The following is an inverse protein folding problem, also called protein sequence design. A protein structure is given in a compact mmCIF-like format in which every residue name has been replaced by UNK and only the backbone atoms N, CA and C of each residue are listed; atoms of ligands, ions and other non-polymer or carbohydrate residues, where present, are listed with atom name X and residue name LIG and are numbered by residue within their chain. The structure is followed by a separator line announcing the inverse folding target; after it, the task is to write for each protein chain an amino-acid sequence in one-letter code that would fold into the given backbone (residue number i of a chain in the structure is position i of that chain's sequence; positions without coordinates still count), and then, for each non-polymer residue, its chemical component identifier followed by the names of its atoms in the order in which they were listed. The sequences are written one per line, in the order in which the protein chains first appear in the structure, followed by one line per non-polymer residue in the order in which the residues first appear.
data_IF_018470144503
#
_entry.id   IF_018470144503
#
_cell.length_a   1.000
_cell.length_b   1.000
_cell.length_c   1.000
_cell.angle_alpha   90.00
_cell.angle_beta   90.00
_cell.angle_gamma   90.00
#
_symmetry.space_group_name_H-M   'P 1'
#
loop_
_entity.id
_entity.type
_entity.pdbx_description
1 polymer ?
#
# COMPACT_ATOMS: atom_id res chain seq x y z
N UNK A 1 -11.01 -10.32 -2.31
CA UNK A 1 -11.49 -11.27 -3.10
C UNK A 1 -10.95 -12.54 -1.84
N UNK A 2 -11.87 -13.32 -1.76
CA UNK A 2 -11.88 -14.20 -0.58
C UNK A 2 -12.41 -15.91 -1.34
N UNK A 3 -11.64 -17.06 -1.52
CA UNK A 3 -12.17 -18.20 -1.79
C UNK A 3 -13.40 -18.71 -0.57
N UNK A 4 -14.46 -18.26 -1.69
CA UNK A 4 -15.67 -18.49 -0.14
C UNK A 4 -16.61 -19.31 -1.22
N UNK A 5 -17.32 -20.53 -0.80
CA UNK A 5 -18.02 -21.67 -1.54
C UNK A 5 -19.31 -22.30 -0.92
N UNK A 6 -19.68 -21.68 0.01
CA UNK A 6 -20.69 -21.99 0.78
C UNK A 6 -21.22 -20.55 1.91
N UNK A 7 -22.16 -20.67 2.05
CA UNK A 7 -22.56 -19.78 3.04
C UNK A 7 -22.17 -20.19 4.82
N UNK A 8 -21.82 -21.17 4.66
CA UNK A 8 -20.48 -21.42 6.28
C UNK A 8 -19.64 -20.28 5.94
N UNK A 9 -18.77 -20.65 4.77
CA UNK A 9 -17.74 -19.71 4.35
C UNK A 9 -18.42 -18.35 4.97
N UNK A 10 -19.26 -17.71 4.39
CA UNK A 10 -19.68 -16.31 4.69
C UNK A 10 -19.82 -15.72 6.23
N UNK A 11 -19.99 -16.83 6.74
CA UNK A 11 -20.57 -16.74 8.30
C UNK A 11 -18.96 -16.45 8.99
N UNK A 12 -18.40 -17.31 8.65
CA UNK A 12 -16.92 -17.59 9.09
C UNK A 12 -16.00 -16.60 9.13
N UNK A 13 -15.60 -16.13 7.85
CA UNK A 13 -15.28 -14.49 7.62
C UNK A 13 -15.76 -13.78 8.39
N UNK A 14 -17.48 -13.45 8.08
CA UNK A 14 -17.93 -12.15 8.92
C UNK A 14 -17.79 -12.18 10.13
N UNK A 15 -17.49 -13.58 11.20
CA UNK A 15 -17.42 -13.77 12.74
C UNK A 15 -16.33 -13.32 12.56
N UNK A 16 -14.85 -13.52 12.01
CA UNK A 16 -13.67 -13.22 12.39
C UNK A 16 -13.39 -11.77 11.91
N UNK A 17 -14.49 -11.01 11.26
CA UNK A 17 -13.34 -9.67 11.15
C UNK A 17 -14.56 -9.05 12.50
N UNK A 18 -15.98 -9.50 12.36
CA UNK A 18 -15.87 -8.63 13.23
C UNK A 18 -15.55 -8.49 14.79
N UNK A 19 -14.35 -9.66 15.15
CA UNK A 19 -13.70 -9.99 16.19
C UNK A 19 -13.25 -7.94 16.68
N UNK A 20 -12.69 -7.59 15.26
CA UNK A 20 -11.61 -6.61 15.07
C UNK A 20 -11.86 -5.23 15.35
N UNK A 21 -10.90 -4.49 16.65
CA UNK A 21 -12.06 -3.37 16.67
C UNK A 21 -11.13 -2.05 15.52
N UNK A 22 -12.83 -1.01 14.85
CA UNK A 22 -12.16 -0.36 13.83
C UNK A 22 -12.32 -0.71 12.32
N UNK A 23 -13.14 -2.45 12.72
CA UNK A 23 -14.15 -2.68 11.49
C UNK A 23 -15.65 -1.64 11.78
N UNK A 24 -16.51 -0.85 10.61
CA UNK A 24 -17.70 -0.41 11.02
C UNK A 24 -18.57 -1.05 10.31
N UNK A 25 -18.45 -1.48 8.70
CA UNK A 25 -19.14 -2.65 8.19
C UNK A 25 -18.56 -3.71 7.07
N UNK A 26 -19.34 -4.80 7.40
CA UNK A 26 -18.37 -5.70 6.29
C UNK A 26 -19.96 -5.97 5.40
N UNK A 27 -19.66 -5.97 4.17
CA UNK A 27 -20.71 -6.40 3.33
C UNK A 27 -20.13 -7.81 2.24
N UNK A 28 -20.82 -9.00 2.35
CA UNK A 28 -20.30 -10.35 2.01
C UNK A 28 -21.12 -10.44 -0.11
N UNK A 29 -20.06 -10.52 -1.06
CA UNK A 29 -20.84 -11.15 -2.13
C UNK A 29 -20.22 -12.34 -2.34
N UNK A 30 -21.13 -13.41 -1.99
CA UNK A 30 -20.58 -14.88 -2.57
C UNK A 30 -20.36 -15.33 -3.56
N UNK A 31 -21.29 -14.85 -4.87
CA UNK A 31 -21.31 -15.33 -6.14
C UNK A 31 -19.94 -14.71 -6.75
N UNK A 32 -19.56 -13.40 -6.21
CA UNK A 32 -18.31 -12.91 -6.74
C UNK A 32 -17.12 -13.29 -5.43
N UNK A 33 -17.66 -14.08 -4.73
CA UNK A 33 -16.38 -14.27 -3.60
C UNK A 33 -15.40 -12.96 -3.47
N UNK A 34 -16.19 -12.04 -3.00
CA UNK A 34 -15.85 -10.62 -3.02
C UNK A 34 -16.43 -10.30 -1.29
N UNK A 35 -15.41 -9.89 -0.18
CA UNK A 35 -15.78 -9.22 1.23
C UNK A 35 -15.27 -7.75 0.73
N UNK A 36 -16.30 -6.68 0.84
CA UNK A 36 -16.11 -5.37 1.25
C UNK A 36 -16.46 -5.07 2.68
N UNK A 37 -15.19 -4.20 3.25
CA UNK A 37 -14.97 -3.88 4.92
C UNK A 37 -14.64 -2.48 4.48
N UNK A 38 -15.54 -1.82 5.18
CA UNK A 38 -15.99 -0.68 5.99
C UNK A 38 -14.97 -0.54 7.21
N UNK A 39 -13.19 0.27 7.30
CA UNK A 39 -12.52 0.20 8.78
C UNK A 39 -11.58 1.02 8.64
N UNK A 40 -10.66 1.02 9.57
CA UNK A 40 -9.84 1.62 9.72
C UNK A 40 -8.44 0.88 9.95
N UNK A 41 -8.48 -0.29 9.86
CA UNK A 41 -7.47 -1.26 10.42
C UNK A 41 -6.67 -1.20 8.96
N UNK A 42 -5.30 -1.77 9.02
CA UNK A 42 -4.64 -2.21 8.34
C UNK A 42 -4.68 -3.47 7.88
N UNK A 43 -4.45 -3.30 6.14
CA UNK A 43 -5.02 -4.15 5.21
C UNK A 43 -4.26 -5.36 5.69
N UNK A 44 -3.01 -5.75 5.86
CA UNK A 44 -2.23 -6.69 6.70
C UNK A 44 -2.96 -7.15 7.72
N UNK A 45 -3.51 -6.62 8.65
CA UNK A 45 -4.10 -7.05 9.56
C UNK A 45 -5.43 -7.74 9.25
N UNK A 46 -6.27 -7.24 8.55
CA UNK A 46 -7.19 -8.00 7.70
C UNK A 46 -7.11 -9.34 6.92
N UNK A 47 -5.83 -9.12 6.58
CA UNK A 47 -5.58 -10.09 5.10
C UNK A 47 -4.98 -11.35 6.17
N UNK A 48 -4.18 -11.25 7.53
CA UNK A 48 -3.98 -12.24 8.51
C UNK A 48 -5.14 -12.31 9.11
N UNK A 49 -6.41 -11.92 9.52
CA UNK A 49 -7.30 -12.40 10.15
C UNK A 49 -8.34 -13.36 9.02
N UNK A 50 -8.03 -13.02 7.51
CA UNK A 50 -8.60 -13.97 6.92
C UNK A 50 -7.99 -15.27 6.71
N UNK A 51 -6.84 -15.20 6.72
CA UNK A 51 -6.25 -16.18 6.17
C UNK A 51 -5.88 -17.33 7.56
N UNK A 52 -6.60 -16.30 8.86
CA UNK A 52 -6.42 -17.64 10.11
C UNK A 52 -8.22 -18.08 9.79
N UNK A 53 -8.74 -18.14 9.21
CA UNK A 53 -10.03 -18.64 9.02
C UNK A 53 -9.85 -19.98 7.53
N UNK A 54 -8.71 -20.09 7.73
CA UNK A 54 -8.25 -21.02 6.44
C UNK A 54 -8.47 -20.37 4.76
N UNK A 55 -8.86 -19.75 3.91
CA UNK A 55 -8.97 -18.85 3.34
C UNK A 55 -7.80 -17.99 2.92
N UNK A 56 -7.69 -18.18 1.60
CA UNK A 56 -6.97 -17.39 0.71
C UNK A 56 -7.43 -15.67 0.53
N UNK A 57 -6.96 -14.75 1.21
CA UNK A 57 -7.55 -13.77 0.42
C UNK A 57 -6.40 -12.34 -0.34
N UNK A 58 -7.12 -12.00 -1.33
CA UNK A 58 -6.05 -10.81 -2.00
C UNK A 58 -7.03 -9.51 -1.76
N UNK A 59 -6.09 -8.77 -1.77
CA UNK A 59 -6.82 -7.33 -1.93
C UNK A 59 -7.06 -6.88 -3.82
N UNK A 60 -8.44 -6.49 -3.81
CA UNK A 60 -8.93 -5.95 -5.31
C UNK A 60 -8.72 -4.77 -5.71
N UNK A 61 -8.89 -3.89 -4.30
CA UNK A 61 -9.26 -2.45 -4.93
C UNK A 61 -9.66 -1.49 -3.62
N UNK A 62 -9.25 -0.34 -2.96
CA UNK A 62 -9.04 0.54 -1.91
C UNK A 62 -9.57 1.63 -1.96
N UNK A 63 -9.69 2.69 -1.53
CA UNK A 63 -10.52 3.35 -1.31
C UNK A 63 -11.36 4.31 -1.12
N UNK A 64 -12.22 5.60 -1.30
CA UNK A 64 -13.16 5.64 -1.38
C UNK A 64 -13.93 5.94 -2.46
N UNK A 65 -15.13 4.84 -2.92
CA UNK A 65 -15.64 4.40 -3.94
C UNK A 65 -16.50 5.42 -5.01
N UNK A 66 -17.51 6.64 -3.64
CA UNK A 66 -18.29 7.21 -4.25
C UNK A 66 -17.76 8.90 -4.40
N UNK A 67 -16.16 9.27 -4.03
CA UNK A 67 -15.72 10.48 -3.71
C UNK A 67 -14.58 10.77 -5.20
N UNK A 68 -13.94 9.22 -5.37
CA UNK A 68 -12.70 9.75 -6.47
C UNK A 68 -12.46 9.00 -7.45
N UNK A 69 -12.23 9.27 -8.76
CA UNK A 69 -11.95 8.82 -9.65
C UNK A 69 -10.48 8.08 -10.05
N UNK A 70 -9.92 8.38 -8.76
CA UNK A 70 -8.19 7.34 -9.24
C UNK A 70 -8.21 8.05 -7.06
N UNK A 71 -9.20 6.60 -6.67
CA UNK A 71 -8.55 6.55 -4.81
C UNK A 71 -7.55 5.57 -4.81
N UNK A 72 -6.81 4.55 -5.15
CA UNK A 72 -6.13 3.98 -5.41
C UNK A 72 -4.66 3.86 -5.92
N UNK A 73 -3.18 3.75 -4.94
CA UNK A 73 -1.92 3.69 -6.52
C UNK A 73 -1.45 2.94 -5.14
N UNK A 74 -0.37 2.01 -5.80
CA UNK A 74 0.65 0.78 -5.31
C UNK A 74 1.98 1.63 -6.27
N UNK A 75 3.09 1.16 -5.56
CA UNK A 75 4.27 1.58 -5.61
C UNK A 75 4.83 -0.02 -5.43
N UNK A 76 5.61 -0.55 -6.17
CA UNK A 76 6.01 -2.41 -5.47
C UNK A 76 7.58 -2.13 -6.33
N UNK A 77 8.47 -2.39 -5.05
CA UNK A 77 9.92 -2.72 -5.32
C UNK A 77 10.05 -4.20 -5.48
N UNK A 78 10.39 -4.30 -6.41
CA UNK A 78 11.25 -5.94 -6.86
C UNK A 78 12.64 -6.63 -6.82
N UNK A 79 13.22 -6.23 -6.32
CA UNK A 79 14.58 -6.24 -4.95
C UNK A 79 16.02 -5.53 -7.04
N UNK A 80 16.83 -5.87 -6.68
CA UNK A 80 17.26 -7.40 -6.07
C UNK A 80 17.79 -7.22 -4.30
N UNK A 81 17.64 -5.25 -3.69
CA UNK A 81 18.03 -5.32 -2.55
C UNK A 81 17.05 -5.44 -1.95
N UNK A 82 16.08 -4.38 -2.08
CA UNK A 82 14.94 -4.14 -1.20
C UNK A 82 13.38 -5.17 -2.21
N UNK A 83 12.81 -6.13 -1.40
CA UNK A 83 11.30 -5.98 -1.78
C UNK A 83 10.16 -5.50 -0.54
N UNK A 84 9.09 -4.97 -1.78
CA UNK A 84 8.15 -4.69 -0.99
C UNK A 84 7.10 -4.11 -2.00
N UNK A 85 5.82 -3.19 -1.15
CA UNK A 85 4.93 -2.79 -1.59
C UNK A 85 4.53 -2.00 -0.95
N UNK A 86 4.01 -0.44 -1.38
CA UNK A 86 3.92 0.70 -0.70
C UNK A 86 2.10 0.35 -1.46
N UNK A 87 0.78 0.76 -0.48
CA UNK A 87 0.21 1.58 -1.03
C UNK A 87 -0.54 2.53 -0.82
N UNK A 88 -1.57 3.30 -1.67
CA UNK A 88 -2.10 4.46 -1.06
C UNK A 88 -3.40 4.71 -1.35
N UNK A 89 -4.15 5.24 -0.73
CA UNK A 89 -5.56 5.22 -0.74
C UNK A 89 -5.85 6.41 -0.39
N UNK A 90 -6.71 7.18 -0.96
CA UNK A 90 -7.35 8.29 -1.24
C UNK A 90 -8.90 7.68 -0.03
N UNK A 91 -8.90 8.79 1.05
CA UNK A 91 -9.46 8.86 2.18
C UNK A 91 -10.59 9.86 2.18
N UNK A 92 -10.00 10.85 1.62
CA UNK A 92 -10.60 12.47 1.45
C UNK A 92 -9.69 13.21 0.96
N UNK A 93 -10.60 14.35 0.29
CA UNK A 93 -9.67 15.39 -0.69
C UNK A 93 -8.40 15.69 0.07
N UNK A 94 -8.39 15.81 1.54
CA UNK A 94 -7.02 16.60 2.79
C UNK A 94 -6.23 15.22 2.99
N UNK A 95 -6.73 14.23 3.05
CA UNK A 95 -6.16 12.52 3.86
C UNK A 95 -5.87 11.61 2.92
N UNK A 96 -4.57 11.33 2.42
CA UNK A 96 -4.66 9.55 2.10
C UNK A 96 -3.76 8.94 3.40
N UNK A 97 -4.41 7.49 2.93
CA UNK A 97 -4.00 6.52 3.66
C UNK A 97 -2.38 5.55 3.03
N UNK A 98 -1.31 5.46 4.02
CA UNK A 98 -0.12 4.75 3.45
C UNK A 98 0.12 3.87 4.14
N UNK A 99 0.13 2.78 3.74
CA UNK A 99 0.73 1.39 4.37
C UNK A 99 1.45 0.64 3.36
N UNK A 100 2.62 0.32 3.86
CA UNK A 100 3.93 0.06 3.34
C UNK A 100 4.72 -1.10 4.11
N UNK A 101 4.76 -2.39 3.11
CA UNK A 101 5.96 -3.26 4.04
C UNK A 101 7.15 -3.78 2.76
N UNK A 102 7.96 -3.70 4.00
CA UNK A 102 9.10 -3.95 2.62
C UNK A 102 10.10 -5.35 3.70
N UNK A 103 11.08 -5.67 3.00
CA UNK A 103 11.83 -6.99 3.42
C UNK A 103 13.44 -7.00 2.59
N UNK A 104 14.15 -7.57 3.04
CA UNK A 104 15.48 -7.00 2.72
C UNK A 104 16.12 -6.05 3.22
N UNK A 105 15.57 -5.16 4.08
CA UNK A 105 16.85 -3.65 4.54
C UNK A 105 17.68 -4.25 5.59
N UNK A 106 18.38 -3.76 6.08
CA UNK A 106 19.39 -3.47 7.32
C UNK A 106 18.28 -3.33 8.73
N UNK A 107 19.07 -4.23 9.23
CA UNK A 107 18.62 -3.82 10.61
C UNK A 107 18.38 -2.46 11.11
N UNK A 108 17.72 -1.17 11.51
CA UNK A 108 17.97 0.13 11.80
C UNK A 108 16.94 0.86 11.14
N UNK A 109 16.88 2.29 11.35
CA UNK A 109 16.32 3.38 10.69
C UNK A 109 16.68 3.83 9.52
N UNK A 110 15.44 3.97 8.80
CA UNK A 110 15.78 4.19 7.60
C UNK A 110 14.45 5.27 6.92
N UNK A 111 15.11 6.57 6.07
CA UNK A 111 14.45 7.23 5.55
C UNK A 111 13.63 6.78 4.50
N UNK A 112 12.36 7.67 4.33
CA UNK A 112 11.72 7.28 3.10
C UNK A 112 10.90 8.85 2.39
N UNK A 113 10.64 8.62 1.20
CA UNK A 113 10.12 9.74 0.55
C UNK A 113 9.43 9.41 -0.93
N UNK A 114 8.49 10.70 -1.24
CA UNK A 114 7.83 9.98 -2.68
C UNK A 114 8.45 11.60 -2.97
N UNK A 115 9.46 11.41 -4.27
CA UNK A 115 10.22 12.41 -5.23
C UNK A 115 9.27 12.85 -6.26
N UNK A 116 9.95 13.83 -7.09
CA UNK A 116 9.01 14.68 -8.12
C UNK A 116 9.04 13.74 -9.36
N UNK A 117 10.40 12.84 -9.65
CA UNK A 117 9.66 11.84 -10.95
C UNK A 117 9.69 10.75 -10.58
N UNK A 118 8.63 10.15 -11.73
CA UNK A 118 8.92 8.50 -11.77
C UNK A 118 10.15 7.95 -12.87
N UNK A 119 11.20 8.74 -12.64
CA UNK A 119 12.36 8.02 -13.60
C UNK A 119 13.01 7.58 -12.60
N UNK A 120 13.36 6.21 -13.26
CA UNK A 120 14.21 5.12 -12.53
C UNK A 120 15.57 4.93 -13.46
N UNK A 121 15.62 5.26 -14.54
CA UNK A 121 16.51 5.03 -15.28
C UNK A 121 18.04 4.94 -14.61
N UNK A 122 18.61 5.87 -13.53
CA UNK A 122 19.31 5.67 -12.74
C UNK A 122 19.03 5.11 -11.46
N UNK A 123 17.87 4.45 -11.04
CA UNK A 123 17.30 4.43 -9.81
C UNK A 123 17.05 5.65 -9.21
N UNK A 124 17.33 5.48 -7.41
CA UNK A 124 16.92 6.67 -7.05
C UNK A 124 17.70 8.21 -7.23
N UNK A 125 19.06 8.13 -7.83
CA UNK A 125 18.94 9.31 -8.30
C UNK A 125 18.59 9.94 -9.72
N UNK A 126 17.85 9.06 -10.71
CA UNK A 126 17.30 10.04 -11.64
C UNK A 126 15.60 9.97 -11.04
N UNK A 127 15.03 10.34 -9.59
CA UNK A 127 13.69 10.64 -9.25
C UNK A 127 13.82 12.15 -8.77
N UNK A 128 14.48 13.32 -8.80
CA UNK A 128 14.85 14.52 -8.50
C UNK A 128 14.15 14.56 -6.66
N UNK A 129 13.84 15.14 -6.46
CA UNK A 129 14.10 15.90 -5.30
C UNK A 129 12.67 15.39 -4.74
N UNK A 130 12.84 15.35 -3.21
CA UNK A 130 11.47 15.27 -2.32
C UNK A 130 10.03 16.17 -2.55
N UNK A 131 9.36 15.31 -3.45
CA UNK A 131 7.94 16.06 -3.77
C UNK A 131 7.72 16.86 -2.61
N UNK A 132 7.30 18.46 -3.25
CA UNK A 132 7.05 19.70 -2.58
C UNK A 132 5.98 20.49 -3.50
N UNK A 133 4.47 20.40 -3.56
CA UNK A 133 3.92 21.30 -4.59
C UNK A 133 3.79 22.93 -4.23
N UNK A 134 3.58 23.55 -5.23
CA UNK A 134 4.28 25.03 -4.65
C UNK A 134 3.66 25.78 -4.01
N UNK A 135 2.05 25.47 -3.27
CA UNK A 135 0.96 25.71 -2.63
C UNK A 135 1.24 25.49 -0.98
N UNK A 136 1.91 24.50 -0.99
CA UNK A 136 2.56 23.56 0.38
C UNK A 136 3.40 24.36 1.03
N UNK A 137 3.33 25.26 1.91
CA UNK A 137 4.71 25.70 2.68
C UNK A 137 4.37 25.30 3.83
N UNK A 138 5.55 24.88 4.27
CA UNK A 138 5.86 24.02 5.83
C UNK A 138 7.35 23.67 6.16
N UNK A 139 7.45 22.96 7.61
CA UNK A 139 9.07 22.92 7.08
C UNK A 139 9.39 21.32 6.64
N UNK A 140 8.68 20.76 6.45
CA UNK A 140 8.76 19.33 6.00
C UNK A 140 8.04 19.25 4.70
N UNK A 141 8.40 18.72 3.19
CA UNK A 141 8.07 18.72 2.04
C UNK A 141 6.60 17.87 2.52
N UNK A 142 5.94 17.54 1.75
CA UNK A 142 4.56 16.35 1.69
C UNK A 142 5.10 15.10 1.10
N UNK A 143 6.00 14.78 0.23
CA UNK A 143 6.42 13.93 0.44
C UNK A 143 7.15 13.18 0.68
N UNK A 144 7.73 14.01 2.23
CA UNK A 144 8.42 13.68 3.44
C UNK A 144 7.54 12.64 3.87
N UNK A 145 8.02 11.14 4.19
CA UNK A 145 7.11 10.10 4.47
C UNK A 145 7.81 9.68 6.09
N UNK A 146 8.91 10.60 6.47
CA UNK A 146 9.76 10.17 7.58
C UNK A 146 10.67 8.69 7.86
N UNK A 147 10.51 8.18 8.48
CA UNK A 147 11.55 7.41 8.91
C UNK A 147 10.58 5.81 9.20
N UNK A 148 11.10 4.75 8.75
CA UNK A 148 10.63 3.68 9.03
C UNK A 148 11.76 2.70 9.81
N UNK A 149 11.72 1.77 10.54
CA UNK A 149 12.29 1.20 11.86
C UNK A 149 12.28 -0.46 11.16
N UNK A 150 13.28 -0.67 10.63
CA UNK A 150 13.46 -2.14 9.77
C UNK A 150 14.29 -3.52 10.94
N UNK A 151 13.22 -3.96 11.63
CA UNK A 151 13.53 -4.75 12.78
C UNK A 151 14.92 -5.81 12.52
N UNK A 152 15.18 -6.56 13.14
CA UNK A 152 16.62 -7.85 12.91
C UNK A 152 16.10 -9.10 11.87
N UNK A 153 14.66 -9.00 11.89
CA UNK A 153 13.97 -10.18 10.75
C UNK A 153 14.23 -9.21 9.46
N UNK A 154 15.06 -8.53 9.30
CA UNK A 154 15.06 -7.10 7.89
C UNK A 154 13.68 -7.03 7.30
N UNK A 155 12.55 -6.78 7.93
CA UNK A 155 11.46 -6.38 8.06
C UNK A 155 10.97 -5.30 8.37
N UNK A 156 10.24 -4.48 7.41
CA UNK A 156 9.86 -2.60 7.88
C UNK A 156 8.40 -2.62 7.72
N UNK A 157 7.13 -2.66 8.36
CA UNK A 157 5.94 -2.27 8.34
C UNK A 157 5.49 -0.99 8.60
N UNK A 158 4.81 -0.21 7.66
CA UNK A 158 3.94 1.01 8.37
C UNK A 158 2.38 1.29 8.09
N UNK A 159 1.95 2.03 8.76
CA UNK A 159 0.87 2.04 8.63
C UNK A 159 0.24 3.46 8.91
N UNK A 160 0.15 4.54 8.11
CA UNK A 160 -0.47 5.87 8.61
C UNK A 160 -1.58 6.41 7.83
N UNK A 161 -1.52 7.75 8.43
CA UNK A 161 -2.04 9.20 7.45
C UNK A 161 -1.58 10.23 7.15
N UNK A 162 -1.62 10.63 5.75
CA UNK A 162 -0.59 11.61 5.53
C UNK A 162 -1.75 12.86 5.05
N UNK A 163 -1.78 14.05 5.84
CA UNK A 163 -2.39 15.09 5.31
C UNK A 163 -2.07 15.76 4.14
N UNK A 164 -2.74 16.53 3.66
CA UNK A 164 -2.44 17.34 2.52
C UNK A 164 -1.99 16.69 1.32
N UNK A 165 -1.99 14.86 1.08
CA UNK A 165 -1.13 14.34 0.09
C UNK A 165 -2.53 13.84 -0.75
N UNK A 166 -2.67 14.11 -2.27
CA UNK A 166 -3.42 13.63 -2.72
C UNK A 166 -3.37 12.41 -4.06
N UNK A 167 -3.84 11.20 -3.67
CA UNK A 167 -3.59 10.04 -4.59
C UNK A 167 -3.26 10.37 -6.23
N UNK A 168 -4.35 11.38 -6.69
CA UNK A 168 -3.87 11.50 -8.23
C UNK A 168 -2.56 12.35 -8.65
N UNK A 169 -2.42 13.31 -7.59
CA UNK A 169 -0.92 13.91 -7.98
C UNK A 169 0.54 13.12 -7.86
N UNK A 170 0.53 12.38 -6.98
CA UNK A 170 1.52 11.11 -7.04
C UNK A 170 1.59 10.00 -7.72
N UNK A 171 0.74 9.87 -8.67
CA UNK A 171 0.55 9.00 -9.86
C UNK A 171 1.57 9.39 -11.40
N UNK A 172 2.54 8.23 -11.41
CA UNK A 172 3.83 8.96 -12.41
C UNK A 172 5.10 9.07 -11.85
N UNK A 173 5.00 9.53 -9.93
CA UNK A 173 5.91 9.86 -9.42
C UNK A 173 6.39 8.71 -8.94
N UNK A 174 7.45 9.08 -8.00
CA UNK A 174 8.34 7.05 -7.50
C UNK A 174 8.36 7.67 -5.69
N UNK A 175 8.36 6.66 -4.69
CA UNK A 175 8.89 6.44 -3.79
C UNK A 175 10.51 5.88 -3.73
N UNK A 176 11.33 6.71 -2.70
CA UNK A 176 12.69 6.18 -2.47
C UNK A 176 12.79 5.85 -1.49
N UNK A 177 13.82 5.16 -0.59
CA UNK A 177 13.98 4.80 0.15
C UNK A 177 15.17 4.65 0.58
N UNK A 178 15.60 5.29 1.57
CA UNK A 178 17.38 5.52 1.65
C UNK A 178 18.08 4.17 2.80
N UNK A 179 19.13 4.09 2.60
CA UNK A 179 19.94 3.42 3.52
C UNK A 179 19.86 3.65 5.29
N UNK A 180 19.71 5.06 5.32
CA UNK A 180 19.90 5.29 6.68
C UNK A 180 18.52 6.79 6.98
N UNK A 181 18.35 7.02 8.20
CA UNK A 181 17.61 8.13 8.02
C UNK A 181 17.98 9.29 7.64
N UNK A 182 19.24 9.52 7.63
CA UNK A 182 19.70 10.31 6.42
C UNK A 182 19.49 10.27 5.26
N UNK A 183 18.56 11.27 4.34
CA UNK A 183 18.81 11.42 2.79
C UNK A 183 19.59 11.96 2.55
N UNK A 184 20.81 12.10 2.57
CA UNK A 184 21.91 13.10 1.83
C UNK A 184 22.69 12.35 0.68
N UNK A 185 22.03 10.69 0.65
CA UNK A 185 22.26 10.02 -0.31
C UNK A 185 21.26 9.65 -1.27
N UNK A 186 21.49 9.49 -2.94
CA UNK A 186 21.00 9.13 -3.19
C UNK A 186 19.47 8.00 -3.28
N UNK A 187 19.61 7.47 -2.80
CA UNK A 187 18.93 6.48 -1.81
C UNK A 187 19.56 4.42 -2.47
N UNK A 188 19.02 4.06 -1.75
CA UNK A 188 18.81 2.10 -2.10
C UNK A 188 18.05 2.01 -3.08
N UNK A 189 16.98 2.14 -3.40
CA UNK A 189 15.84 1.74 -3.71
C UNK A 189 14.49 2.72 -4.06
N UNK A 190 14.15 3.05 -5.63
CA UNK A 190 13.13 3.54 -5.82
C UNK A 190 12.15 2.36 -6.76
N UNK A 191 10.86 3.43 -6.23
CA UNK A 191 9.51 2.41 -7.23
C UNK A 191 8.61 3.49 -7.60
N UNK A 192 7.86 3.55 -9.14
CA UNK A 192 7.06 4.16 -9.79
C UNK A 192 5.77 3.82 -8.88
N UNK A 193 5.11 4.87 -8.06
CA UNK A 193 3.55 4.93 -8.17
C UNK A 193 2.70 4.94 -9.10
N UNK A 194 2.50 4.30 -9.63
CA UNK A 194 1.51 3.48 -10.36
C UNK A 194 -0.38 3.59 -9.75
N UNK A 195 -0.81 3.17 -10.87
CA UNK A 195 -2.75 3.42 -10.14
C UNK A 195 -2.81 2.00 -9.81
N UNK A 196 -3.79 2.12 -8.79
CA UNK A 196 -4.17 1.11 -8.43
C UNK A 196 -5.82 0.60 -8.97
N UNK A 197 -6.47 -0.09 -8.73
CA UNK A 197 -7.69 -0.34 -8.77
C UNK A 197 -8.60 0.11 -7.43
N UNK A 198 -9.64 0.76 -7.36
CA UNK A 198 -10.73 1.57 -6.65
C UNK A 198 -11.65 0.69 -5.84
N UNK A 199 -12.42 0.28 -5.08
CA UNK A 199 -13.09 -0.79 -4.41
C UNK A 199 -14.58 -0.88 -5.77
N UNK A 200 -14.03 -1.90 -6.58
CA UNK A 200 -15.17 -2.15 -7.47
C UNK A 200 -14.69 -1.98 -9.13
N UNK A 201 -13.76 -1.50 -8.99
CA UNK A 201 -13.19 -1.32 -10.35
C UNK A 201 -12.31 -2.57 -10.74
N UNK A 202 -12.59 -3.67 -10.56
CA UNK A 202 -11.25 -5.05 -10.25
C UNK A 202 -11.71 -6.33 -10.28
N UNK A 203 -12.47 -6.74 -11.03
CA UNK A 203 -12.84 -8.27 -10.85
C UNK A 203 -12.20 -9.02 -11.51
N UNK A 204 -10.86 -9.11 -12.21
CA UNK A 204 -9.97 -10.10 -12.71
C UNK A 204 -9.84 -10.88 -11.83
N UNK A 205 -10.33 -12.23 -12.10
CA UNK A 205 -9.69 -13.56 -11.43
C UNK A 205 -8.50 -14.15 -11.86
N UNK A 206 -7.94 -14.31 -13.18
CA UNK A 206 -7.10 -14.39 -13.87
C UNK A 206 -6.02 -13.49 -14.56
N UNK A 207 -4.60 -13.56 -13.89
CA UNK A 207 -3.39 -12.81 -14.83
C UNK A 207 -2.58 -13.95 -15.21
N UNK A 208 -2.47 -14.01 -16.38
CA UNK A 208 -1.52 -14.46 -17.67
C UNK A 208 0.20 -13.72 -17.51
N UNK A 209 0.59 -13.78 -16.82
CA UNK A 209 1.88 -13.23 -17.06
C UNK A 209 2.39 -14.15 -15.76
N UNK A 210 3.66 -14.58 -16.64
CA UNK A 210 4.55 -15.70 -16.62
C UNK A 210 4.61 -16.91 -15.17
N UNK A 211 3.86 -16.78 -14.79
CA UNK A 211 3.91 -18.15 -13.66
C UNK A 211 4.67 -17.99 -12.25
N UNK A 212 5.13 -17.15 -12.27
CA UNK A 212 5.82 -17.08 -10.84
C UNK A 212 5.05 -15.76 -9.53
N UNK A 213 4.76 -16.32 -8.23
CA UNK A 213 3.79 -15.22 -7.44
C UNK A 213 5.23 -13.99 -7.35
N UNK A 214 5.01 -13.12 -7.91
CA UNK A 214 6.04 -11.62 -7.61
C UNK A 214 5.30 -11.35 -6.40
N UNK A 215 6.33 -11.88 -5.24
CA UNK A 215 6.27 -11.29 -4.51
C UNK A 215 4.71 -10.58 -3.35
N UNK A 216 4.01 -11.40 -3.22
CA UNK A 216 2.49 -11.15 -2.16
C UNK A 216 3.33 -10.57 -0.64
N UNK A 217 3.08 -9.71 -0.24
CA UNK A 217 3.54 -8.92 1.16
C UNK A 217 2.41 -9.83 2.25
N UNK A 218 3.29 -10.58 2.83
CA UNK A 218 2.73 -11.45 3.62
C UNK A 218 2.85 -10.79 5.03
#
# INVERSE_FOLDING_TARGET
MVDMKCEGCVTSVKNKLQTLEGIKNIEVDLPNQVVRVLGSLPVKTMLDALHQTGRDARLIGQGNPNDFLVSAAVAEFKGPVVFGVVRLAQVNMELARVEATFSGLSPGKHGWSINEFGDLTRGPESTGKVYNPPDYVSDKAVGDLGTLEAGENREAHFSGSKEKLRVVDLIGRSIALYATEDRSDPGIAAAVIARSAGVGENYKKLCTCDGVTIWESS
#
